data_IF_176476233848
#
_entry.id   IF_176476233848
#
_cell.length_a   1.000
_cell.length_b   1.000
_cell.length_c   1.000
_cell.angle_alpha   90.00
_cell.angle_beta   90.00
_cell.angle_gamma   90.00
#
_symmetry.space_group_name_H-M   'P 1'
#
loop_
_entity.id
_entity.type
_entity.pdbx_description
1 polymer ?
#
# COMPACT_ATOMS: atom_id res chain seq x y z
N UNK A 1 -4.40 -10.38 43.70
CA UNK A 1 -5.29 -9.88 43.07
C UNK A 1 -4.66 -10.46 41.89
N UNK A 2 -5.29 -11.29 41.05
CA UNK A 2 -4.83 -11.76 39.35
C UNK A 2 -5.18 -10.73 38.76
N UNK A 3 -4.31 -9.62 37.65
CA UNK A 3 -4.85 -8.95 37.19
C UNK A 3 -5.25 -9.79 35.96
N UNK A 4 -6.65 -9.09 35.54
CA UNK A 4 -7.58 -9.95 34.58
C UNK A 4 -6.83 -9.79 33.48
N UNK A 5 -6.60 -11.07 33.15
CA UNK A 5 -6.10 -11.71 31.51
C UNK A 5 -6.73 -10.23 30.55
N UNK A 6 -6.15 -10.12 29.91
CA UNK A 6 -6.75 -9.11 28.53
C UNK A 6 -7.49 -9.72 27.19
N UNK A 7 -8.45 -9.42 27.49
CA UNK A 7 -9.47 -10.11 26.22
C UNK A 7 -8.44 -9.86 24.95
N UNK A 8 -8.17 -10.96 24.04
CA UNK A 8 -7.42 -10.56 22.36
C UNK A 8 -8.57 -10.02 21.69
N UNK A 9 -8.12 -9.01 21.34
CA UNK A 9 -8.72 -8.14 20.38
C UNK A 9 -9.41 -8.92 19.32
N UNK A 10 -9.35 -9.96 18.70
CA UNK A 10 -10.15 -10.54 17.59
C UNK A 10 -10.59 -11.42 18.04
N UNK A 11 -10.99 -12.16 19.71
CA UNK A 11 -11.69 -13.35 20.06
C UNK A 11 -13.36 -12.72 19.96
N UNK A 12 -14.30 -14.13 19.74
CA UNK A 12 -15.70 -13.79 20.03
C UNK A 12 -16.26 -13.07 21.46
N UNK A 13 -15.46 -13.07 22.59
CA UNK A 13 -15.61 -12.45 23.70
C UNK A 13 -15.14 -11.28 23.77
N UNK A 14 -14.24 -10.63 22.98
CA UNK A 14 -13.91 -9.58 22.18
C UNK A 14 -15.25 -8.32 21.48
N UNK A 15 -15.43 -9.14 20.59
CA UNK A 15 -16.52 -8.98 19.77
C UNK A 15 -18.10 -8.69 20.70
N UNK A 16 -18.11 -9.47 21.23
CA UNK A 16 -19.60 -9.35 22.54
C UNK A 16 -19.36 -8.53 22.84
N UNK A 17 -18.07 -8.28 24.26
CA UNK A 17 -18.32 -6.71 24.62
C UNK A 17 -18.17 -5.63 24.00
N UNK A 18 -17.43 -5.77 22.93
CA UNK A 18 -17.92 -4.15 22.30
C UNK A 18 -19.52 -3.99 21.78
N UNK A 19 -20.11 -5.05 20.99
CA UNK A 19 -21.35 -4.81 21.15
C UNK A 19 -22.31 -4.91 22.06
N UNK A 20 -21.81 -5.24 23.47
CA UNK A 20 -22.32 -5.02 24.62
C UNK A 20 -22.26 -3.27 24.97
N UNK A 21 -21.34 -2.91 24.83
CA UNK A 21 -20.97 -1.70 24.91
C UNK A 21 -21.96 -0.67 24.13
N UNK A 22 -21.66 -1.11 23.08
CA UNK A 22 -22.62 -0.46 22.10
C UNK A 22 -23.88 -0.24 22.12
N UNK A 23 -24.71 -1.23 22.91
CA UNK A 23 -25.84 -1.48 23.25
C UNK A 23 -26.26 -0.60 24.47
N UNK A 24 -25.49 -0.38 24.80
CA UNK A 24 -25.49 1.12 26.00
C UNK A 24 -25.37 2.60 25.99
N UNK A 25 -24.58 2.40 24.97
CA UNK A 25 -24.02 3.26 24.22
C UNK A 25 -23.92 3.57 23.17
N UNK A 26 -24.40 3.69 22.03
CA UNK A 26 -24.41 3.54 20.51
C UNK A 26 -23.46 4.53 20.08
N UNK A 27 -23.03 5.69 20.53
CA UNK A 27 -22.07 6.65 20.02
C UNK A 27 -20.73 6.53 20.32
N UNK A 28 -20.10 5.46 20.91
CA UNK A 28 -19.41 5.09 21.40
C UNK A 28 -18.13 4.75 20.42
N UNK A 29 -17.67 5.56 19.51
CA UNK A 29 -16.79 5.85 18.51
C UNK A 29 -15.41 4.88 18.88
N UNK A 30 -14.95 4.84 19.83
CA UNK A 30 -13.58 3.54 20.27
C UNK A 30 -13.93 2.13 19.84
N UNK A 31 -15.52 2.23 20.40
CA UNK A 31 -16.44 0.21 20.35
C UNK A 31 -15.83 0.66 19.12
N UNK A 32 -16.82 1.09 18.19
CA UNK A 32 -17.58 1.04 17.07
C UNK A 32 -16.05 0.82 16.24
N UNK A 33 -14.68 1.57 16.63
CA UNK A 33 -13.64 1.12 15.92
C UNK A 33 -13.25 0.12 15.97
N UNK A 34 -12.90 -0.37 17.77
CA UNK A 34 -12.40 -1.54 17.77
C UNK A 34 -13.41 -3.10 17.66
N UNK A 35 -14.89 -2.90 17.16
CA UNK A 35 -15.31 -3.85 16.80
C UNK A 35 -15.40 -4.11 15.19
N UNK A 36 -14.84 -2.91 14.75
CA UNK A 36 -14.51 -3.04 13.36
C UNK A 36 -13.38 -3.30 12.74
N UNK A 37 -12.24 -3.38 13.67
CA UNK A 37 -10.79 -4.15 13.96
C UNK A 37 -10.96 -5.71 13.82
N UNK A 38 -11.67 -6.13 15.08
CA UNK A 38 -11.75 -7.68 15.33
C UNK A 38 -12.96 -8.07 14.08
N UNK A 39 -13.44 -7.76 13.85
CA UNK A 39 -14.57 -8.16 12.49
C UNK A 39 -13.40 -8.57 11.37
N UNK A 40 -12.80 -6.87 11.32
CA UNK A 40 -11.38 -7.52 9.87
C UNK A 40 -11.09 -8.26 10.20
N UNK A 41 -10.34 -8.65 10.90
CA UNK A 41 -9.36 -10.03 11.40
C UNK A 41 -10.43 -11.17 11.96
N UNK A 42 -11.52 -11.69 11.83
CA UNK A 42 -12.53 -12.39 11.35
C UNK A 42 -12.64 -12.81 9.71
N UNK A 43 -12.34 -11.70 9.09
CA UNK A 43 -12.78 -11.82 7.35
C UNK A 43 -13.92 -11.34 7.17
N UNK A 44 -14.38 -10.80 8.52
CA UNK A 44 -16.28 -10.11 8.38
C UNK A 44 -16.23 -9.01 7.54
N UNK A 45 -15.72 -9.01 6.08
CA UNK A 45 -15.68 -7.54 6.13
C UNK A 45 -16.48 -6.58 5.95
N UNK A 46 -17.88 -7.01 5.64
CA UNK A 46 -18.83 -6.50 5.32
C UNK A 46 -19.71 -5.25 6.34
N UNK A 47 -19.33 -6.68 8.28
CA UNK A 47 -19.73 -6.06 9.45
C UNK A 47 -18.45 -5.25 9.94
N UNK A 48 -17.41 -5.56 9.41
CA UNK A 48 -16.26 -4.38 9.51
C UNK A 48 -16.51 -2.93 9.00
N UNK A 49 -16.93 -2.87 7.64
CA UNK A 49 -17.18 -1.42 7.33
C UNK A 49 -18.34 -0.95 7.72
N UNK A 50 -19.77 -1.40 8.10
CA UNK A 50 -20.73 -1.02 8.88
C UNK A 50 -20.20 -0.39 10.30
N UNK A 51 -19.24 -1.31 11.28
CA UNK A 51 -18.33 -0.82 12.38
C UNK A 51 -17.84 0.39 11.98
N UNK A 52 -16.84 0.53 11.27
CA UNK A 52 -15.71 1.83 10.93
C UNK A 52 -16.34 3.13 10.42
N UNK A 53 -17.38 2.87 9.32
CA UNK A 53 -18.34 4.03 9.19
C UNK A 53 -19.62 4.37 10.82
N UNK A 54 -19.66 3.51 11.53
CA UNK A 54 -20.10 4.18 13.14
C UNK A 54 -19.03 4.76 13.63
N UNK A 55 -17.93 4.31 13.55
CA UNK A 55 -16.68 5.13 14.30
C UNK A 55 -16.39 6.66 13.78
N UNK A 56 -16.62 6.37 12.26
CA UNK A 56 -16.19 7.75 11.73
C UNK A 56 -17.54 8.66 11.94
N UNK A 57 -18.58 8.20 11.67
CA UNK A 57 -20.18 9.23 12.19
C UNK A 57 -19.57 9.77 13.29
N UNK A 58 -19.63 8.78 14.83
CA UNK A 58 -19.24 9.56 15.65
C UNK A 58 -18.04 10.04 16.16
N UNK A 59 -17.15 9.96 15.41
CA UNK A 59 -16.13 10.72 15.71
C UNK A 59 -15.68 11.41 14.11
N UNK A 60 -15.61 12.13 13.59
CA UNK A 60 -15.22 12.79 12.40
C UNK A 60 -13.90 13.32 12.10
N UNK A 61 -12.94 12.87 13.21
CA UNK A 61 -11.52 13.06 12.88
C UNK A 61 -10.78 11.64 13.30
N UNK A 62 -11.70 10.85 12.92
CA UNK A 62 -10.96 9.59 13.18
C UNK A 62 -10.23 8.98 11.45
N UNK A 63 -9.47 9.41 11.70
CA UNK A 63 -8.57 8.62 10.35
C UNK A 63 -8.05 7.51 9.84
N UNK A 64 -7.96 6.57 10.97
CA UNK A 64 -7.71 5.29 11.31
C UNK A 64 -8.66 4.13 10.57
N UNK A 65 -10.37 5.03 10.92
CA UNK A 65 -11.57 4.64 10.33
C UNK A 65 -11.72 4.30 8.97
N UNK A 66 -11.08 5.48 8.11
CA UNK A 66 -10.69 5.72 6.62
C UNK A 66 -9.52 4.93 6.24
N UNK A 67 -8.78 4.53 6.92
CA UNK A 67 -7.61 4.04 6.73
C UNK A 67 -7.56 2.48 6.90
N UNK A 68 -8.79 1.96 7.22
CA UNK A 68 -9.58 0.61 7.62
C UNK A 68 -9.90 0.31 6.47
N UNK A 69 -10.93 1.50 6.16
CA UNK A 69 -12.21 1.07 4.99
C UNK A 69 -11.50 1.10 3.74
N UNK A 70 -10.21 2.11 3.47
CA UNK A 70 -9.32 1.49 2.69
C UNK A 70 -8.80 0.45 2.52
N UNK A 71 -8.00 -0.08 3.12
CA UNK A 71 -7.54 -1.60 3.22
C UNK A 71 -8.78 -2.72 2.84
N UNK A 72 -9.91 -2.38 3.44
CA UNK A 72 -10.96 -3.28 3.29
C UNK A 72 -11.48 -3.44 1.83
N UNK A 73 -11.70 -1.89 1.24
CA UNK A 73 -11.62 -1.62 -0.71
C UNK A 73 -10.26 -2.13 -1.19
N UNK A 74 -9.36 -2.13 -0.66
CA UNK A 74 -8.63 -3.09 -1.41
C UNK A 74 -8.27 -4.35 -1.68
N UNK A 75 -8.92 -5.04 -0.42
CA UNK A 75 -8.99 -6.72 -0.68
C UNK A 75 -10.61 -6.92 -1.33
N UNK A 76 -10.96 -6.24 -1.40
CA UNK A 76 -12.49 -6.11 -2.49
C UNK A 76 -12.15 -5.59 -3.78
N UNK A 77 -11.08 -5.19 -4.16
CA UNK A 77 -10.96 -5.09 -5.63
C UNK A 77 -11.87 -3.40 -6.12
N UNK A 78 -12.14 -2.80 -4.67
CA UNK A 78 -12.78 -1.48 -5.13
C UNK A 78 -12.30 -0.31 -5.04
N UNK A 79 -11.32 0.16 -6.36
CA UNK A 79 -10.29 0.76 -6.29
C UNK A 79 -11.03 2.35 -6.30
N UNK A 80 -11.81 2.79 -6.31
CA UNK A 80 -12.76 4.33 -6.07
C UNK A 80 -12.77 4.13 -4.65
N UNK A 81 -13.57 3.31 -4.14
CA UNK A 81 -13.95 3.15 -2.74
C UNK A 81 -12.50 3.09 -1.88
N UNK A 82 -11.71 2.46 -2.32
CA UNK A 82 -9.86 2.85 -1.61
C UNK A 82 -9.24 4.04 -2.00
N UNK A 83 -9.34 4.69 -3.31
CA UNK A 83 -8.75 6.19 -3.28
C UNK A 83 -9.61 7.23 -2.05
N UNK A 84 -11.41 6.90 -2.02
CA UNK A 84 -12.07 7.83 -1.61
C UNK A 84 -11.51 7.87 -0.14
N UNK A 85 -11.65 6.67 0.27
CA UNK A 85 -11.26 6.38 2.01
C UNK A 85 -10.02 6.94 2.37
N UNK A 86 -8.52 6.54 1.76
CA UNK A 86 -7.01 7.30 1.75
C UNK A 86 -7.54 8.78 1.28
N UNK A 87 -7.76 9.48 0.38
CA UNK A 87 -8.09 10.67 0.54
C UNK A 87 -8.86 11.37 1.92
N UNK A 88 -10.11 10.61 2.51
CA UNK A 88 -10.59 11.45 3.73
C UNK A 88 -9.18 10.94 4.64
N UNK A 89 -8.53 10.24 4.44
CA UNK A 89 -7.51 9.91 5.76
C UNK A 89 -6.75 11.19 5.86
N UNK A 90 -5.98 11.53 4.59
CA UNK A 90 -5.08 12.15 4.74
C UNK A 90 -5.47 13.57 4.31
N UNK A 91 -7.05 13.84 4.51
CA UNK A 91 -7.35 15.06 4.38
C UNK A 91 -7.39 15.62 6.06
N UNK A 92 -7.96 14.57 7.08
CA UNK A 92 -7.79 14.27 8.33
C UNK A 92 -6.42 14.91 8.90
N UNK A 93 -5.47 13.67 8.75
CA UNK A 93 -4.47 13.80 9.11
C UNK A 93 -3.37 13.56 8.03
N UNK A 94 -2.86 15.40 7.76
CA UNK A 94 -2.05 15.71 6.07
C UNK A 94 -0.85 14.81 6.33
N UNK A 95 0.03 14.70 7.31
CA UNK A 95 1.82 13.97 7.81
C UNK A 95 1.39 12.45 7.55
N UNK A 96 0.25 11.55 7.13
CA UNK A 96 -0.36 9.91 7.07
C UNK A 96 0.59 9.95 5.65
N UNK A 97 1.94 9.53 6.04
CA UNK A 97 2.63 9.38 4.77
C UNK A 97 2.13 7.76 3.55
N UNK A 98 1.46 7.17 4.70
CA UNK A 98 1.08 5.79 3.62
C UNK A 98 -0.42 5.83 3.49
N UNK A 99 -0.50 7.41 3.63
CA UNK A 99 -1.88 7.30 2.98
C UNK A 99 -1.76 7.99 1.49
N UNK A 100 -0.96 8.28 1.23
CA UNK A 100 -0.66 9.21 -0.19
C UNK A 100 0.01 7.52 -0.89
N UNK A 101 0.57 7.07 -0.38
CA UNK A 101 1.36 5.47 -0.74
C UNK A 101 0.56 4.34 -1.25
N UNK A 102 -1.07 4.73 -0.46
CA UNK A 102 -1.99 3.82 -0.39
C UNK A 102 -2.72 4.63 -2.00
N UNK A 103 -2.78 5.57 -2.20
CA UNK A 103 -3.49 6.51 -2.93
C UNK A 103 -2.32 6.07 -4.58
N UNK A 104 -1.24 6.79 -4.62
CA UNK A 104 -0.42 6.16 -5.20
C UNK A 104 -0.75 4.55 -5.92
N UNK A 105 -0.33 4.18 -5.53
CA UNK A 105 -1.21 2.59 -5.37
C UNK A 105 -2.41 2.25 -6.24
N UNK A 106 -3.31 2.82 -5.90
CA UNK A 106 -4.74 2.48 -6.26
C UNK A 106 -4.37 3.62 -7.55
N UNK A 107 -4.03 4.94 -7.92
CA UNK A 107 -3.97 5.63 -9.14
C UNK A 107 -3.18 4.99 -10.42
N UNK A 108 -2.60 4.35 -10.01
CA UNK A 108 -1.36 3.17 -10.43
C UNK A 108 -2.02 1.96 -11.23
N UNK A 109 -2.88 1.07 -10.10
CA UNK A 109 -3.78 0.21 -10.82
C UNK A 109 -5.00 0.94 -11.87
N UNK A 110 -5.25 2.39 -11.46
CA UNK A 110 -6.29 2.84 -12.51
C UNK A 110 -5.55 3.52 -13.78
N UNK A 111 -4.59 3.47 -14.05
CA UNK A 111 -3.62 3.80 -14.58
C UNK A 111 -3.90 5.31 -15.19
N UNK A 112 -3.59 5.77 -13.84
CA UNK A 112 -3.59 7.35 -13.81
C UNK A 112 -2.42 7.67 -13.30
N UNK A 113 -1.33 7.66 -14.23
CA UNK A 113 0.00 7.71 -13.42
C UNK A 113 0.65 9.10 -12.97
N UNK A 114 0.07 10.30 -13.56
CA UNK A 114 0.46 11.63 -13.19
C UNK A 114 -0.22 11.91 -11.33
N UNK A 115 -1.56 11.18 -11.29
CA UNK A 115 -1.83 11.11 -10.10
C UNK A 115 -1.35 10.32 -8.82
N UNK A 116 -0.61 9.10 -9.34
CA UNK A 116 0.18 8.11 -8.84
C UNK A 116 1.58 9.05 -8.56
N UNK A 117 2.11 9.63 -9.64
CA UNK A 117 3.42 10.22 -9.06
C UNK A 117 3.27 11.06 -8.18
N UNK A 118 2.23 12.01 -8.25
CA UNK A 118 1.86 13.39 -7.27
C UNK A 118 1.95 12.53 -5.98
N UNK A 119 0.69 11.49 -5.63
CA UNK A 119 0.39 11.43 -4.28
C UNK A 119 2.11 10.04 -4.06
N UNK A 120 2.55 9.54 -4.59
CA UNK A 120 4.40 8.69 -4.15
C UNK A 120 4.77 10.16 -3.91
N UNK A 121 5.16 10.97 -4.43
CA UNK A 121 6.19 11.71 -3.98
C UNK A 121 5.89 12.63 -3.01
N UNK A 122 4.36 12.88 -2.70
CA UNK A 122 4.37 13.38 -1.30
C UNK A 122 4.43 12.18 0.11
N UNK A 123 4.02 11.10 -0.32
CA UNK A 123 4.74 9.89 0.64
C UNK A 123 5.97 9.79 0.96
N UNK A 124 6.72 9.89 0.04
CA UNK A 124 8.52 10.00 0.05
C UNK A 124 9.03 11.36 0.87
N UNK A 125 8.35 12.12 0.37
CA UNK A 125 8.55 13.41 1.02
C UNK A 125 8.32 13.51 2.44
N UNK A 126 6.96 13.03 2.95
CA UNK A 126 6.79 12.86 4.34
C UNK A 126 7.99 11.51 5.40
N UNK A 127 7.89 10.20 4.56
CA UNK A 127 8.63 9.39 4.74
C UNK A 127 9.66 8.83 3.87
N UNK A 128 10.65 9.03 3.68
CA UNK A 128 11.30 8.53 2.42
C UNK A 128 11.69 6.91 2.77
N UNK A 129 11.65 6.53 3.68
CA UNK A 129 11.97 5.70 3.81
C UNK A 129 10.70 3.63 3.52
N UNK A 130 9.51 4.53 3.28
CA UNK A 130 8.44 3.81 2.78
C UNK A 130 8.99 3.34 1.21
N UNK A 131 9.65 2.04 1.59
CA UNK A 131 10.24 0.92 0.19
C UNK A 131 9.12 1.16 -0.94
N UNK A 132 8.16 0.44 -0.72
CA UNK A 132 6.75 0.71 -1.61
C UNK A 132 6.78 1.57 -2.27
N UNK A 133 6.73 2.60 -1.74
CA UNK A 133 6.23 4.10 -2.16
C UNK A 133 7.55 4.57 -4.06
N UNK A 134 8.82 3.83 -3.28
CA UNK A 134 9.89 3.98 -4.19
C UNK A 134 9.52 3.24 -5.56
N UNK A 135 9.12 2.01 -4.95
CA UNK A 135 8.86 0.54 -6.22
C UNK A 135 7.76 1.34 -6.91
N UNK A 136 6.79 1.68 -6.29
CA UNK A 136 5.45 2.01 -7.05
C UNK A 136 6.04 3.41 -8.00
N UNK A 137 6.61 4.43 -7.26
CA UNK A 137 7.07 5.46 -7.98
C UNK A 137 7.99 5.26 -9.37
N UNK A 138 8.49 4.02 -9.28
CA UNK A 138 9.28 4.04 -10.71
C UNK A 138 8.47 3.15 -11.87
N UNK A 139 7.28 2.37 -10.63
CA UNK A 139 6.30 2.13 -12.26
C UNK A 139 5.28 3.23 -12.82
N UNK A 140 5.08 4.14 -11.73
CA UNK A 140 4.09 5.36 -12.14
C UNK A 140 4.98 6.28 -13.53
N UNK A 141 6.80 6.23 -13.28
CA UNK A 141 7.22 7.15 -14.11
C UNK A 141 7.31 5.89 -15.55
N UNK A 142 7.37 4.68 -15.41
CA UNK A 142 6.99 3.59 -16.52
C UNK A 142 6.02 3.69 -17.57
N UNK A 143 4.52 3.62 -16.28
CA UNK A 143 3.59 4.01 -17.08
C UNK A 143 3.45 5.34 -18.25
N UNK A 144 3.62 6.72 -17.59
CA UNK A 144 4.28 7.74 -18.09
C UNK A 144 5.32 7.65 -19.09
N UNK A 145 5.68 7.04 -19.14
CA UNK A 145 7.34 6.81 -20.05
C UNK A 145 7.92 7.61 -19.96
N UNK A 146 8.17 8.46 -18.72
CA UNK A 146 9.00 9.41 -18.21
C UNK A 146 10.36 8.09 -17.87
N UNK A 147 10.46 7.30 -18.43
CA UNK A 147 12.05 6.82 -18.06
C UNK A 147 13.09 6.84 -17.76
N UNK A 148 13.73 8.25 -17.76
CA UNK A 148 15.12 8.87 -16.81
C UNK A 148 15.07 9.09 -15.37
N UNK A 149 13.18 9.60 -15.32
CA UNK A 149 12.65 9.73 -13.57
C UNK A 149 12.66 8.47 -12.87
N UNK A 150 12.45 6.95 -14.03
CA UNK A 150 11.97 5.91 -13.41
C UNK A 150 13.68 5.17 -12.85
N UNK A 151 14.60 5.35 -13.78
CA UNK A 151 15.64 5.05 -13.39
C UNK A 151 16.87 5.41 -12.48
N UNK A 152 16.23 7.14 -12.15
CA UNK A 152 16.62 7.91 -10.82
C UNK A 152 16.30 7.42 -9.73
N UNK A 153 14.84 7.65 -9.76
CA UNK A 153 13.91 6.39 -8.46
C UNK A 153 14.45 5.24 -8.25
N UNK A 154 14.60 4.15 -9.52
CA UNK A 154 14.86 2.76 -9.22
C UNK A 154 16.40 2.83 -8.74
N UNK A 155 17.24 3.75 -8.75
CA UNK A 155 18.55 4.13 -8.24
C UNK A 155 18.52 3.98 -6.51
N UNK A 156 17.95 5.14 -6.34
CA UNK A 156 17.57 5.35 -4.89
C UNK A 156 16.86 4.31 -4.07
N UNK A 157 16.14 3.24 -4.94
CA UNK A 157 15.60 2.61 -4.25
C UNK A 157 16.16 1.17 -3.87
N UNK A 158 17.10 0.99 -4.86
CA UNK A 158 18.03 -0.66 -4.46
C UNK A 158 19.03 0.26 -3.79
N UNK A 159 19.50 1.48 -3.56
CA UNK A 159 20.39 2.07 -2.92
C UNK A 159 19.92 1.64 -1.04
N UNK A 160 18.76 2.34 -1.13
CA UNK A 160 17.93 2.16 -0.03
C UNK A 160 17.64 0.63 0.81
N UNK A 161 17.13 -0.56 -0.42
CA UNK A 161 17.09 -1.80 -0.46
C UNK A 161 17.73 -2.83 -1.02
N UNK A 162 19.03 -2.97 -0.93
CA UNK A 162 19.78 -3.42 -1.98
C UNK A 162 19.09 -5.16 -2.17
N UNK A 163 18.59 -5.77 -1.06
CA UNK A 163 17.92 -7.11 -1.24
C UNK A 163 16.42 -7.01 -1.36
N UNK A 164 16.00 -5.82 -2.02
CA UNK A 164 14.23 -5.68 -2.61
C UNK A 164 14.33 -6.26 -3.58
N UNK A 165 13.82 -7.41 -3.69
CA UNK A 165 13.94 -8.03 -5.35
C UNK A 165 13.04 -7.49 -6.61
N UNK A 166 11.89 -7.00 -6.19
CA UNK A 166 11.22 -6.22 -6.61
C UNK A 166 11.75 -4.87 -7.52
N UNK A 167 12.58 -4.03 -6.22
CA UNK A 167 12.98 -2.84 -6.57
C UNK A 167 14.49 -3.24 -8.21
N UNK A 168 14.73 -4.08 -7.89
CA UNK A 168 15.94 -4.77 -8.88
C UNK A 168 15.09 -4.75 -10.41
N UNK A 169 13.87 -6.16 -10.30
CA UNK A 169 13.32 -5.70 -11.46
C UNK A 169 12.74 -4.32 -12.15
N UNK A 170 12.07 -4.16 -11.31
CA UNK A 170 11.60 -2.80 -12.15
C UNK A 170 12.39 -1.52 -12.16
N UNK A 171 13.91 -1.12 -11.57
CA UNK A 171 15.01 -0.97 -12.47
C UNK A 171 15.20 -1.53 -13.76
N UNK A 172 15.24 -2.50 -13.72
CA UNK A 172 15.94 -3.71 -14.65
C UNK A 172 15.30 -3.11 -16.00
N UNK A 173 13.46 -2.97 -15.70
CA UNK A 173 12.22 -2.64 -16.84
C UNK A 173 12.47 -0.95 -17.56
N UNK A 174 12.92 0.05 -16.41
CA UNK A 174 13.52 1.18 -16.49
C UNK A 174 15.19 1.34 -17.51
N UNK A 175 15.93 0.17 -17.28
CA UNK A 175 17.12 0.44 -18.05
C UNK A 175 16.50 -0.21 -19.31
N UNK A 176 16.01 -1.27 -19.59
CA UNK A 176 15.23 -2.09 -20.50
C UNK A 176 14.77 -0.81 -21.68
N UNK A 177 13.74 -0.21 -21.02
CA UNK A 177 13.11 1.08 -21.89
C UNK A 177 14.23 1.99 -22.38
N UNK A 178 15.07 2.22 -21.67
CA UNK A 178 16.29 3.32 -21.96
C UNK A 178 17.38 2.75 -23.00
N UNK A 179 17.03 1.72 -23.48
CA UNK A 179 17.88 0.57 -23.89
C UNK A 179 19.39 0.11 -23.47
N UNK A 180 19.40 0.70 -22.11
CA UNK A 180 20.91 0.06 -21.71
C UNK A 180 20.84 -1.25 -21.52
N UNK A 181 20.78 -1.95 -22.22
CA UNK A 181 20.47 -3.85 -21.81
C UNK A 181 21.28 -4.30 -21.04
N UNK A 182 22.88 -3.72 -21.09
CA UNK A 182 23.55 -4.22 -20.00
C UNK A 182 23.09 -4.04 -18.57
N UNK A 183 22.94 -2.66 -18.40
CA UNK A 183 22.30 -2.53 -16.88
C UNK A 183 21.21 -3.60 -16.62
N UNK A 184 19.95 -3.14 -17.56
CA UNK A 184 18.68 -4.35 -17.04
C UNK A 184 19.02 -5.36 -17.13
N UNK A 185 20.18 -6.56 -17.54
CA UNK A 185 20.74 -7.84 -17.47
C UNK A 185 21.23 -8.15 -15.69
N UNK A 186 21.89 -6.82 -15.58
CA UNK A 186 22.79 -6.82 -14.69
C UNK A 186 21.56 -6.61 -13.52
N UNK A 187 20.90 -6.25 -13.58
CA UNK A 187 19.42 -5.85 -12.24
C UNK A 187 18.31 -7.29 -12.41
N UNK A 188 18.12 -7.36 -13.83
CA UNK A 188 17.31 -9.04 -13.25
C UNK A 188 17.84 -10.21 -12.97
N UNK A 189 19.38 -10.13 -12.80
CA UNK A 189 20.07 -11.72 -12.19
C UNK A 189 20.41 -11.18 -11.03
N UNK A 190 20.08 -9.94 -10.65
CA UNK A 190 20.23 -9.61 -8.96
C UNK A 190 18.39 -10.24 -8.24
N UNK A 191 17.63 -9.54 -9.73
CA UNK A 191 16.38 -9.91 -9.11
C UNK A 191 16.23 -11.47 -8.79
N UNK A 192 16.65 -12.16 -9.97
CA UNK A 192 16.28 -13.86 -9.41
C UNK A 192 16.81 -14.54 -9.07
N UNK A 193 18.83 -14.07 -8.36
CA UNK A 193 19.75 -13.82 -7.32
C UNK A 193 18.77 -13.99 -6.16
N UNK A 194 18.26 -12.65 -5.92
CA UNK A 194 17.04 -12.86 -4.59
C UNK A 194 15.69 -13.27 -4.55
N UNK A 195 15.17 -14.23 -5.62
CA UNK A 195 14.22 -15.24 -5.43
C UNK A 195 13.32 -14.64 -6.19
N UNK A 196 13.15 -13.67 -6.72
CA UNK A 196 12.23 -13.04 -7.62
C UNK A 196 12.21 -13.89 -9.09
N UNK A 197 10.55 -14.25 -9.12
CA UNK A 197 10.31 -14.33 -10.45
C UNK A 197 9.98 -14.12 -11.47
N UNK A 198 10.97 -13.63 -11.86
CA UNK A 198 10.54 -12.35 -13.48
C UNK A 198 10.22 -13.21 -14.59
N UNK A 199 9.43 -12.16 -14.76
CA UNK A 199 8.22 -13.04 -16.32
C UNK A 199 9.10 -13.20 -17.14
N UNK A 200 8.97 -14.84 -17.74
CA UNK A 200 9.93 -15.38 -18.30
C UNK A 200 9.75 -14.33 -19.99
N UNK A 201 8.98 -13.44 -20.18
CA UNK A 201 8.54 -12.98 -21.60
C UNK A 201 10.14 -12.30 -21.59
N UNK A 202 10.20 -11.29 -20.27
CA UNK A 202 11.09 -10.18 -19.97
C UNK A 202 12.19 -10.72 -20.36
N UNK A 203 12.89 -12.23 -19.81
CA UNK A 203 13.93 -12.85 -20.06
C UNK A 203 14.34 -13.29 -21.14
N UNK A 204 13.37 -13.28 -22.00
CA UNK A 204 13.74 -13.82 -23.59
C UNK A 204 14.06 -12.54 -24.76
N UNK A 205 13.26 -11.33 -23.79
CA UNK A 205 13.57 -9.97 -24.62
C UNK A 205 15.41 -10.13 -24.38
N UNK A 206 15.59 -9.41 -23.88
CA UNK A 206 16.83 -9.78 -22.77
C UNK A 206 17.46 -10.32 -23.20
N UNK A 207 17.50 -11.93 -23.88
CA UNK A 207 18.44 -13.20 -24.10
C UNK A 207 19.48 -12.39 -25.54
N UNK A 208 18.95 -11.76 -26.94
CA UNK A 208 19.74 -11.70 -27.75
C UNK A 208 21.03 -10.42 -27.23
N UNK A 209 20.74 -9.75 -25.92
CA UNK A 209 21.51 -8.62 -25.18
C UNK A 209 22.69 -9.55 -24.39
N UNK A 210 22.47 -10.77 -24.03
CA UNK A 210 23.29 -11.31 -22.84
C UNK A 210 24.33 -11.59 -23.80
N UNK A 211 24.80 -11.88 -25.19
CA UNK A 211 26.00 -13.34 -25.98
C UNK A 211 27.02 -11.48 -26.63
N UNK A 212 27.05 -10.66 -26.13
CA UNK A 212 27.86 -9.50 -26.25
C UNK A 212 28.76 -9.16 -24.90
#
# INVERSE_FOLDING_TARGET
MKTPEKIPQGSEEFIAEQRKILSENSECANSSYNLGVALMQKGKLDEAIDAFNDAIANSGRMFEGHVNLGYIYFKKGDLERLVAANQRAVEIEPRYARGYANLGFAYLQMLKAEEAIGALKKAIELNPDIVQAWSNLVNAYLQKDDVKEAIEAGKKLVKMAPDFALGHNNLASAYYNNEDYKKAIEHVDKAISLGFNVHPEFVERLAPHRAG
#
